data_IF_971570340181
#
_entry.id   IF_971570340181
#
_cell.length_a   1.000
_cell.length_b   1.000
_cell.length_c   1.000
_cell.angle_alpha   90.00
_cell.angle_beta   90.00
_cell.angle_gamma   90.00
#
_symmetry.space_group_name_H-M   'P 1'
#
loop_
_entity.id
_entity.type
_entity.pdbx_description
1 polymer ?
#
# COMPACT_ATOMS: atom_id res chain seq x y z
N UNK A 1 -12.93 18.03 49.25
CA UNK A 1 -12.94 17.81 48.00
C UNK A 1 -12.99 18.95 47.20
N UNK A 2 -11.82 19.29 46.30
CA UNK A 2 -11.90 20.81 45.90
C UNK A 2 -11.50 21.08 44.27
N UNK A 3 -12.25 19.98 43.54
CA UNK A 3 -11.46 19.80 41.91
C UNK A 3 -12.77 19.02 41.72
N UNK A 4 -13.42 19.60 40.26
CA UNK A 4 -14.29 18.88 39.80
C UNK A 4 -14.61 19.24 38.17
N UNK A 5 -15.14 18.56 37.38
CA UNK A 5 -15.25 18.93 35.69
C UNK A 5 -16.82 18.93 35.24
N UNK A 6 -17.53 19.77 34.84
CA UNK A 6 -18.31 19.97 34.49
C UNK A 6 -18.39 19.15 32.62
N UNK A 7 -19.09 18.21 32.92
CA UNK A 7 -19.31 17.90 31.11
C UNK A 7 -19.78 18.96 29.74
N UNK A 8 -19.75 18.64 28.53
CA UNK A 8 -20.20 19.49 27.77
C UNK A 8 -22.00 18.88 27.93
N UNK A 9 -23.05 20.34 27.83
CA UNK A 9 -24.48 20.24 27.69
C UNK A 9 -24.31 19.07 26.45
N UNK A 10 -23.60 19.03 25.07
CA UNK A 10 -24.08 18.11 23.77
C UNK A 10 -23.73 16.98 24.15
N UNK A 11 -23.15 16.85 24.79
CA UNK A 11 -23.12 14.67 25.66
C UNK A 11 -23.96 14.53 26.25
N UNK A 12 -24.99 15.38 27.05
CA UNK A 12 -26.41 15.16 28.18
C UNK A 12 -25.88 14.55 28.97
N UNK A 13 -27.05 13.13 28.86
CA UNK A 13 -26.89 11.41 29.85
C UNK A 13 -25.75 11.00 29.83
N UNK A 14 -25.07 11.30 28.53
CA UNK A 14 -24.03 10.33 28.46
C UNK A 14 -22.83 10.55 28.39
N UNK A 15 -22.45 11.24 29.60
CA UNK A 15 -20.84 11.30 30.30
C UNK A 15 -20.69 10.52 30.32
N UNK A 16 -18.88 10.45 30.50
CA UNK A 16 -17.87 9.57 30.85
C UNK A 16 -17.10 9.65 31.32
N UNK A 17 -15.78 9.40 32.22
CA UNK A 17 -14.89 9.67 32.65
C UNK A 17 -13.83 9.76 31.51
N UNK A 18 -14.19 8.94 31.02
CA UNK A 18 -12.89 8.73 29.45
C UNK A 18 -12.95 10.29 28.59
N UNK A 19 -14.29 11.36 28.76
CA UNK A 19 -14.22 12.39 28.16
C UNK A 19 -13.21 13.09 28.84
N UNK A 20 -12.57 12.91 29.79
CA UNK A 20 -11.78 13.83 29.93
C UNK A 20 -10.09 13.47 29.39
N UNK A 21 -9.81 14.96 28.53
CA UNK A 21 -8.55 14.86 27.88
C UNK A 21 -7.14 14.73 28.84
N UNK A 22 -5.85 13.76 28.53
CA UNK A 22 -5.21 13.63 29.56
C UNK A 22 -4.59 14.88 30.30
N UNK A 23 -4.59 16.36 29.43
CA UNK A 23 -4.32 17.20 30.17
C UNK A 23 -5.30 17.62 31.49
N UNK A 24 -6.36 17.57 31.47
CA UNK A 24 -7.15 18.39 32.62
C UNK A 24 -6.68 16.59 33.43
N UNK A 25 -6.93 15.24 32.91
CA UNK A 25 -6.86 14.32 33.96
C UNK A 25 -5.94 14.69 35.15
N UNK A 26 -4.53 14.64 35.08
CA UNK A 26 -3.68 15.04 35.83
C UNK A 26 -4.06 16.17 36.61
N UNK A 27 -4.53 16.85 36.47
CA UNK A 27 -4.33 17.88 37.05
C UNK A 27 -6.08 17.68 38.27
N UNK A 28 -6.80 16.97 37.66
CA UNK A 28 -7.92 16.25 38.33
C UNK A 28 -7.85 15.18 39.65
N UNK A 29 -6.91 14.83 38.96
CA UNK A 29 -6.46 13.35 39.93
C UNK A 29 -5.05 13.85 40.55
N UNK A 30 -4.61 15.19 40.85
CA UNK A 30 -3.79 15.87 41.95
C UNK A 30 -2.41 15.46 41.61
N UNK A 31 -2.39 14.75 40.40
CA UNK A 31 -0.81 14.54 40.41
C UNK A 31 0.14 15.52 39.54
N UNK A 32 -0.80 17.10 39.28
CA UNK A 32 -0.18 17.88 39.33
C UNK A 32 -1.13 19.51 39.98
N UNK A 33 -0.38 20.47 40.33
CA UNK A 33 -1.05 21.63 40.90
C UNK A 33 -1.58 22.41 39.71
N UNK A 34 -0.76 22.70 38.73
CA UNK A 34 -0.90 23.49 37.56
C UNK A 34 -2.08 22.88 37.03
N UNK A 35 -2.96 23.71 36.51
CA UNK A 35 -3.83 23.64 35.21
C UNK A 35 -3.43 23.67 34.21
N UNK A 36 -4.02 22.80 32.72
CA UNK A 36 -2.81 23.03 31.49
C UNK A 36 -2.94 24.09 30.90
N UNK A 37 -3.39 25.00 31.51
CA UNK A 37 -3.27 26.35 30.62
C UNK A 37 -2.30 26.90 31.70
N UNK A 38 -1.54 26.76 32.59
CA UNK A 38 -0.81 27.51 33.33
C UNK A 38 0.50 26.34 33.35
N UNK A 39 0.14 25.58 32.69
CA UNK A 39 2.37 24.25 32.55
C UNK A 39 2.67 25.07 31.24
N UNK A 40 3.87 25.30 31.02
CA UNK A 40 4.14 25.50 29.54
C UNK A 40 5.30 23.77 29.45
N UNK A 41 5.11 23.73 30.01
CA UNK A 41 5.99 21.99 30.07
C UNK A 41 5.33 20.99 29.45
N UNK A 42 3.76 21.34 28.99
CA UNK A 42 3.22 20.13 28.68
C UNK A 42 4.10 19.52 27.01
N UNK A 43 3.91 18.05 27.12
CA UNK A 43 4.65 17.77 25.92
C UNK A 43 3.82 17.87 25.06
N UNK A 44 3.91 18.85 23.67
CA UNK A 44 3.22 18.44 22.58
C UNK A 44 4.29 18.45 21.55
N UNK A 45 3.82 16.67 20.92
CA UNK A 45 4.66 15.88 20.24
C UNK A 45 3.92 15.56 19.08
N UNK A 46 4.86 16.05 17.76
CA UNK A 46 3.76 15.51 16.55
C UNK A 46 3.01 14.31 16.17
N UNK A 47 3.46 13.47 17.06
CA UNK A 47 3.33 11.97 16.79
C UNK A 47 1.99 11.44 17.92
N UNK A 48 2.02 12.45 18.83
CA UNK A 48 0.64 12.53 20.27
C UNK A 48 -0.78 12.32 19.50
N UNK A 49 -1.39 11.47 19.54
CA UNK A 49 -2.79 11.08 19.32
C UNK A 49 -4.05 12.55 19.54
N UNK A 50 -4.62 13.36 18.93
CA UNK A 50 -6.08 13.64 19.64
C UNK A 50 -6.10 13.10 20.74
N UNK A 51 -6.89 13.35 21.38
CA UNK A 51 -7.67 13.51 22.49
C UNK A 51 -9.18 12.70 22.40
N UNK A 52 -9.25 11.32 22.31
CA UNK A 52 -10.69 10.39 22.26
C UNK A 52 -10.62 9.45 23.64
N UNK A 53 -12.44 9.80 23.10
CA UNK A 53 -12.92 9.01 24.80
C UNK A 53 -13.26 7.51 24.18
N UNK A 54 -13.51 6.78 25.18
CA UNK A 54 -13.57 5.08 25.26
C UNK A 54 -14.82 4.85 24.78
N UNK A 55 -14.63 3.86 23.71
CA UNK A 55 -15.28 3.46 22.16
C UNK A 55 -15.99 1.84 22.90
N UNK A 56 -15.20 1.64 23.68
CA UNK A 56 -16.01 0.02 24.37
C UNK A 56 -17.19 -0.28 24.52
N UNK A 57 -17.60 -1.42 24.39
CA UNK A 57 -19.17 -1.46 24.36
C UNK A 57 -19.77 -1.19 22.76
N UNK A 58 -19.36 -0.08 22.19
CA UNK A 58 -19.72 0.38 20.70
C UNK A 58 -19.18 -0.02 19.27
N UNK A 59 -19.92 0.05 18.53
CA UNK A 59 -19.77 -0.21 17.01
C UNK A 59 -18.19 0.20 16.92
N UNK A 60 -17.56 0.62 17.44
CA UNK A 60 -16.06 1.44 17.28
C UNK A 60 -15.44 0.96 18.23
N UNK A 61 -15.30 0.39 19.16
CA UNK A 61 -14.67 -0.66 19.92
C UNK A 61 -12.96 -0.99 19.16
N UNK A 62 -11.98 -1.14 20.38
CA UNK A 62 -10.93 -1.93 19.43
C UNK A 62 -10.94 -3.15 19.19
N UNK A 63 -11.17 -3.81 17.90
CA UNK A 63 -10.83 -5.18 17.61
C UNK A 63 -9.22 -5.99 17.20
N UNK A 64 -8.72 -6.57 18.29
CA UNK A 64 -7.17 -6.95 17.92
C UNK A 64 -7.93 -8.03 16.89
N UNK A 65 -6.18 -7.52 16.04
CA UNK A 65 -6.62 -8.55 14.43
C UNK A 65 -4.89 -8.92 14.98
N UNK A 66 -4.52 -10.36 13.88
CA UNK A 66 -2.98 -9.95 13.53
C UNK A 66 -2.11 -9.11 12.48
N UNK A 67 -1.01 -8.85 13.08
CA UNK A 67 0.05 -7.69 12.55
C UNK A 67 0.44 -8.30 11.70
N UNK A 68 0.61 -9.35 11.83
CA UNK A 68 1.62 -10.58 11.04
C UNK A 68 1.01 -11.01 9.68
N UNK A 69 1.83 -11.08 8.54
CA UNK A 69 1.53 -11.74 7.56
C UNK A 69 1.48 -13.60 7.65
N UNK A 70 1.08 -14.16 7.09
CA UNK A 70 1.05 -15.57 6.81
C UNK A 70 2.43 -16.18 6.80
N UNK A 71 3.00 -16.84 7.17
CA UNK A 71 4.17 -17.06 7.01
C UNK A 71 4.27 -18.51 5.60
N UNK A 72 3.29 -19.19 6.27
CA UNK A 72 3.46 -20.24 4.59
C UNK A 72 2.87 -19.78 3.45
N UNK A 73 3.42 -19.64 2.76
CA UNK A 73 2.30 -19.23 1.21
C UNK A 73 1.80 -20.42 0.59
N UNK A 74 0.10 -20.75 0.46
CA UNK A 74 -0.30 -22.14 -0.09
C UNK A 74 0.27 -22.01 -1.60
N UNK A 75 0.42 -22.90 -2.17
CA UNK A 75 0.44 -23.48 -3.69
C UNK A 75 -0.63 -23.09 -4.45
N UNK A 76 -0.68 -22.12 -5.72
CA UNK A 76 -1.87 -21.97 -6.15
C UNK A 76 -2.21 -22.77 -7.81
N UNK A 77 -3.00 -24.06 -7.51
CA UNK A 77 -3.01 -24.90 -8.83
C UNK A 77 -2.92 -23.87 -10.32
N UNK A 78 -2.39 -24.35 -11.24
CA UNK A 78 -2.69 -23.86 -13.00
C UNK A 78 -4.63 -23.98 -13.24
N UNK A 79 -4.61 -22.78 -13.14
CA UNK A 79 -6.12 -23.38 -14.11
C UNK A 79 -5.86 -23.39 -15.39
N UNK A 80 -6.79 -25.12 -15.71
CA UNK A 80 -6.46 -25.81 -17.07
C UNK A 80 -7.26 -24.39 -18.11
N UNK A 81 -6.38 -24.54 -19.30
CA UNK A 81 -6.58 -24.23 -20.73
C UNK A 81 -7.68 -25.25 -21.10
N UNK A 82 -8.91 -24.00 -21.06
CA UNK A 82 -10.58 -24.99 -21.80
C UNK A 82 -9.63 -24.56 -23.48
N UNK A 83 -9.12 -25.99 -24.12
CA UNK A 83 -9.22 -25.77 -25.63
C UNK A 83 -10.55 -25.59 -26.15
N UNK A 84 -10.80 -24.61 -26.76
CA UNK A 84 -11.43 -24.56 -27.46
C UNK A 84 -11.19 -25.51 -29.16
N UNK A 85 -12.51 -26.14 -29.68
CA UNK A 85 -12.35 -27.23 -30.83
C UNK A 85 -11.57 -26.33 -31.98
N UNK A 86 -10.58 -26.23 -32.31
CA UNK A 86 -9.96 -25.58 -33.88
C UNK A 86 -11.05 -25.69 -34.91
N UNK A 87 -12.28 -24.56 -34.63
CA UNK A 87 -12.97 -24.41 -35.95
C UNK A 87 -12.06 -23.61 -36.84
N UNK A 88 -10.95 -23.90 -38.01
CA UNK A 88 -9.73 -23.41 -38.80
C UNK A 88 -10.30 -24.18 -39.95
N UNK A 89 -10.77 -23.43 -41.49
CA UNK A 89 -10.55 -23.95 -42.84
C UNK A 89 -9.25 -24.83 -42.89
N UNK A 90 -9.58 -25.92 -43.65
CA UNK A 90 -7.99 -26.67 -44.27
C UNK A 90 -7.65 -26.13 -45.26
N UNK A 91 -6.51 -25.15 -45.43
CA UNK A 91 -6.09 -24.46 -46.57
C UNK A 91 -5.29 -25.64 -47.44
N UNK A 92 -6.03 -25.77 -48.40
CA UNK A 92 -4.82 -26.37 -49.50
C UNK A 92 -4.50 -26.02 -50.21
N UNK A 93 -2.78 -25.56 -50.22
CA UNK A 93 -1.93 -25.02 -50.83
C UNK A 93 -1.46 -25.37 -52.13
N UNK A 94 -2.26 -24.65 -52.74
CA UNK A 94 -1.72 -25.45 -54.28
C UNK A 94 -0.63 -24.59 -54.69
N UNK A 95 0.68 -24.77 -54.87
CA UNK A 95 2.09 -24.13 -55.29
C UNK A 95 1.81 -24.56 -56.96
N UNK A 96 2.06 -23.45 -57.52
CA UNK A 96 2.23 -23.22 -59.20
C UNK A 96 3.83 -23.26 -59.20
N UNK A 97 4.39 -24.56 -60.18
CA UNK A 97 5.34 -24.72 -60.41
C UNK A 97 5.78 -23.38 -61.49
N UNK A 98 6.88 -22.62 -61.34
CA UNK A 98 7.66 -22.11 -62.61
C UNK A 98 9.00 -21.95 -62.67
N UNK A 99 9.44 -22.98 -63.69
CA UNK A 99 11.22 -23.05 -64.82
C UNK A 99 12.45 -22.19 -63.95
N UNK A 100 13.39 -23.15 -63.96
CA UNK A 100 14.75 -22.61 -64.15
C UNK A 100 14.97 -21.80 -64.92
N UNK A 101 15.54 -20.79 -64.29
CA UNK A 101 16.79 -19.98 -65.51
C UNK A 101 17.98 -20.01 -65.25
N UNK A 102 18.97 -20.45 -65.75
CA UNK A 102 20.60 -20.59 -65.57
C UNK A 102 21.00 -19.24 -65.68
N UNK A 103 22.01 -18.55 -65.02
CA UNK A 103 22.60 -17.40 -65.46
C UNK A 103 24.18 -17.23 -64.34
N UNK A 104 24.91 -17.98 -65.10
CA UNK A 104 26.52 -17.27 -64.19
C UNK A 104 27.13 -16.23 -63.96
N UNK A 105 27.91 -16.39 -63.08
CA UNK A 105 28.73 -14.93 -62.51
C UNK A 105 28.40 -14.07 -61.26
N UNK A 106 29.27 -13.71 -60.08
CA UNK A 106 30.72 -14.37 -60.14
C UNK A 106 31.20 -13.44 -58.68
N UNK A 107 31.71 -14.48 -57.95
CA UNK A 107 33.12 -14.26 -57.37
C UNK A 107 33.59 -13.06 -56.18
N UNK A 108 33.35 -13.77 -55.23
CA UNK A 108 34.04 -12.80 -53.67
C UNK A 108 33.86 -11.62 -53.03
N UNK A 109 34.51 -11.28 -51.88
CA UNK A 109 33.63 -11.07 -50.69
C UNK A 109 34.28 -9.96 -50.08
N UNK A 110 33.69 -10.39 -48.74
CA UNK A 110 33.61 -9.81 -47.37
C UNK A 110 34.95 -8.39 -46.83
N UNK A 111 33.95 -7.03 -46.42
CA UNK A 111 34.66 -6.42 -45.32
C UNK A 111 33.90 -6.53 -44.43
N UNK A 112 34.57 -7.02 -43.15
CA UNK A 112 34.52 -6.69 -42.13
C UNK A 112 34.74 -4.82 -42.04
N UNK A 113 33.70 -4.32 -40.93
CA UNK A 113 34.08 -3.09 -40.45
C UNK A 113 33.86 -3.59 -38.97
N UNK A 114 35.05 -3.07 -37.95
CA UNK A 114 35.01 -3.28 -36.71
C UNK A 114 34.98 -1.39 -36.25
N UNK A 115 34.77 -1.62 -35.22
CA UNK A 115 35.23 -0.73 -34.00
C UNK A 115 34.40 0.57 -34.13
N UNK A 116 33.69 1.17 -33.09
CA UNK A 116 33.97 1.40 -31.51
C UNK A 116 32.82 1.67 -30.52
N UNK A 117 33.43 1.10 -29.61
CA UNK A 117 32.44 1.70 -28.21
C UNK A 117 32.17 3.23 -27.84
N UNK A 118 31.63 3.77 -27.19
CA UNK A 118 31.77 4.52 -25.59
C UNK A 118 30.43 5.52 -25.56
N UNK A 119 29.87 5.59 -24.20
CA UNK A 119 29.69 6.34 -23.76
C UNK A 119 27.65 7.45 -23.65
N UNK A 120 27.36 6.75 -22.54
CA UNK A 120 26.50 7.41 -21.77
C UNK A 120 26.91 8.43 -20.88
N UNK A 121 26.22 9.76 -20.59
CA UNK A 121 25.70 9.73 -19.44
C UNK A 121 24.80 10.54 -19.78
N UNK A 122 23.11 10.54 -19.18
CA UNK A 122 22.84 10.81 -17.42
C UNK A 122 22.39 12.22 -17.51
N UNK A 123 20.86 11.55 -17.47
CA UNK A 123 19.67 12.48 -17.03
C UNK A 123 19.61 13.59 -15.08
N UNK A 124 19.65 15.04 -15.82
CA UNK A 124 19.24 15.70 -14.52
C UNK A 124 18.11 15.01 -13.71
#
# INVERSE_FOLDING_TARGET
RNRWVEYNDQVGINYDASQVPAEWFGWLHYKTDLPPFKDPNRPNYPWMAEHSENFSGTSRAYVPYSTTTPKIEQWVPPKSQTRHPATGPIAIHTTPARHTNTGLAGLLPNTLVENQELSTPGYH
#
